data_IF_758283317495
#
_entry.id   IF_758283317495
#
_cell.length_a   1.000
_cell.length_b   1.000
_cell.length_c   1.000
_cell.angle_alpha   90.00
_cell.angle_beta   90.00
_cell.angle_gamma   90.00
#
_symmetry.space_group_name_H-M   'P 1'
#
loop_
_entity.id
_entity.type
_entity.pdbx_description
1 polymer ?
#
# COMPACT_ATOMS: atom_id res chain seq x y z
N UNK A 1 -28.24 -8.54 10.91
CA UNK A 1 -26.83 -7.86 11.34
C UNK A 1 -26.22 -8.65 11.65
N UNK A 2 -24.92 -8.50 11.94
CA UNK A 2 -23.54 -9.11 11.92
C UNK A 2 -23.74 -9.10 13.61
N UNK A 3 -23.22 -10.51 13.87
CA UNK A 3 -23.49 -10.23 15.84
C UNK A 3 -21.70 -10.32 15.99
N UNK A 4 -21.92 -10.01 17.48
CA UNK A 4 -20.39 -9.39 17.87
C UNK A 4 -19.16 -10.52 18.15
N UNK A 5 -19.87 -11.96 18.12
CA UNK A 5 -19.40 -13.09 17.97
C UNK A 5 -18.72 -13.46 16.51
N UNK A 6 -19.55 -12.88 15.31
CA UNK A 6 -19.17 -13.41 14.43
C UNK A 6 -18.21 -12.28 13.73
N UNK A 7 -18.46 -10.70 14.37
CA UNK A 7 -17.28 -10.14 14.31
C UNK A 7 -15.51 -10.39 14.87
N UNK A 8 -15.95 -11.24 15.93
CA UNK A 8 -14.60 -11.37 16.47
C UNK A 8 -14.13 -12.56 16.19
N UNK A 9 -14.77 -13.78 15.48
CA UNK A 9 -14.16 -14.71 14.62
C UNK A 9 -13.23 -13.63 13.48
N UNK A 10 -14.50 -12.88 12.71
CA UNK A 10 -13.49 -12.46 11.82
C UNK A 10 -12.39 -11.55 11.61
N UNK A 11 -12.17 -11.16 12.78
CA UNK A 11 -11.26 -10.10 13.47
C UNK A 11 -9.93 -11.14 13.71
N UNK A 12 -10.73 -12.27 14.36
CA UNK A 12 -9.18 -13.44 14.43
C UNK A 12 -8.88 -13.91 13.32
N UNK A 13 -9.58 -14.10 12.36
CA UNK A 13 -9.17 -14.97 11.00
C UNK A 13 -8.51 -14.14 10.23
N UNK A 14 -8.54 -12.57 10.24
CA UNK A 14 -7.72 -11.74 10.32
C UNK A 14 -6.17 -11.70 10.30
N UNK A 15 -6.22 -11.36 11.62
CA UNK A 15 -4.93 -11.27 12.67
C UNK A 15 -3.82 -12.75 11.92
N UNK A 16 -4.87 -14.08 12.05
CA UNK A 16 -4.22 -15.08 11.66
C UNK A 16 -3.68 -15.14 10.42
N UNK A 17 -4.25 -14.81 9.40
CA UNK A 17 -3.79 -14.11 8.08
C UNK A 17 -2.31 -13.33 8.49
N UNK A 18 -2.53 -12.26 8.65
CA UNK A 18 -1.26 -11.48 8.94
C UNK A 18 -0.12 -12.05 9.54
N UNK A 19 -0.49 -12.60 10.30
CA UNK A 19 0.66 -13.65 11.19
C UNK A 19 1.64 -14.51 10.76
N UNK A 20 0.91 -15.31 9.18
CA UNK A 20 1.48 -16.31 8.42
C UNK A 20 2.32 -15.13 7.45
N UNK A 21 1.74 -14.19 7.07
CA UNK A 21 2.67 -12.95 6.19
C UNK A 21 3.82 -12.85 6.92
N UNK A 22 3.82 -12.56 8.70
CA UNK A 22 5.32 -12.33 9.25
C UNK A 22 6.08 -13.08 9.17
N UNK A 23 6.06 -14.48 8.81
CA UNK A 23 6.73 -15.70 8.67
C UNK A 23 6.74 -16.17 7.62
N UNK A 24 7.13 -16.07 6.39
CA UNK A 24 7.22 -16.35 5.11
C UNK A 24 7.89 -17.64 5.28
N UNK A 25 7.92 -18.83 5.90
CA UNK A 25 8.89 -20.19 5.17
C UNK A 25 9.31 -20.33 3.62
N UNK A 26 9.96 -20.65 3.50
CA UNK A 26 11.01 -21.16 2.54
C UNK A 26 10.51 -21.23 0.94
N UNK A 27 9.21 -21.81 1.18
CA UNK A 27 7.97 -21.98 0.06
C UNK A 27 7.29 -21.08 -0.48
N UNK A 28 7.48 -20.02 0.30
CA UNK A 28 6.37 -18.27 -0.03
C UNK A 28 7.19 -17.90 -1.38
N UNK A 29 6.24 -17.82 -2.45
CA UNK A 29 6.99 -16.74 -3.57
C UNK A 29 6.48 -15.74 -3.47
N UNK A 30 7.38 -14.16 -4.33
CA UNK A 30 6.69 -13.03 -3.19
C UNK A 30 4.98 -12.84 -4.71
N UNK A 31 5.11 -13.34 -5.49
CA UNK A 31 3.78 -13.31 -5.81
C UNK A 31 2.45 -13.75 -4.55
N UNK A 32 3.13 -14.94 -3.84
CA UNK A 32 1.44 -15.46 -3.02
C UNK A 32 1.83 -14.51 -1.96
N UNK A 33 3.08 -13.89 -1.07
CA UNK A 33 2.59 -12.77 -0.40
C UNK A 33 2.24 -11.68 -0.87
N UNK A 34 1.90 -11.29 -2.06
CA UNK A 34 1.05 -9.81 -2.36
C UNK A 34 -0.41 -10.39 -2.24
N UNK A 35 -0.48 -11.59 -2.92
CA UNK A 35 -1.96 -12.04 -3.50
C UNK A 35 -2.59 -12.06 -1.91
N UNK A 36 -1.63 -12.85 -1.24
CA UNK A 36 -1.91 -12.79 0.49
C UNK A 36 -2.53 -11.33 1.39
N UNK A 37 -1.68 -10.36 0.90
CA UNK A 37 -1.30 -9.21 1.69
C UNK A 37 -2.84 -8.81 0.32
N UNK A 38 -3.35 -8.61 -0.95
CA UNK A 38 -4.59 -8.09 -1.36
C UNK A 38 -5.62 -8.93 -0.43
N UNK A 39 -5.72 -10.41 -0.40
CA UNK A 39 -7.22 -11.07 0.58
C UNK A 39 -7.27 -10.13 2.14
N UNK A 40 -5.73 -10.17 2.64
CA UNK A 40 -5.96 -9.18 3.99
C UNK A 40 -6.74 -7.73 3.83
N UNK A 41 -6.00 -7.00 2.97
CA UNK A 41 -6.59 -5.81 2.79
C UNK A 41 -8.28 -6.09 2.17
N UNK A 42 -8.93 -6.44 1.50
CA UNK A 42 -10.05 -7.33 0.77
C UNK A 42 -10.63 -7.25 2.04
N UNK A 43 -10.27 -8.44 3.08
CA UNK A 43 -11.09 -8.66 4.18
C UNK A 43 -11.48 -7.51 4.86
N UNK A 44 -10.08 -6.56 5.91
CA UNK A 44 -9.98 -5.25 6.53
C UNK A 44 -11.23 -4.41 5.72
N UNK A 45 -11.54 -4.39 4.62
CA UNK A 45 -12.16 -3.14 3.82
C UNK A 45 -13.87 -3.68 4.20
N UNK A 46 -13.96 -4.81 3.97
CA UNK A 46 -15.17 -5.70 4.16
C UNK A 46 -15.48 -5.03 5.12
N UNK A 47 -15.07 -5.44 6.35
CA UNK A 47 -15.14 -5.58 7.83
C UNK A 47 -15.50 -3.92 8.01
N UNK A 48 -14.56 -3.10 7.91
CA UNK A 48 -14.58 -2.26 8.02
C UNK A 48 -16.65 -1.15 7.50
N UNK A 49 -16.38 -1.62 6.42
CA UNK A 49 -17.97 -1.56 5.61
C UNK A 49 -18.99 -2.62 6.52
N UNK A 50 -18.66 -3.37 7.13
CA UNK A 50 -19.95 -4.03 8.03
C UNK A 50 -20.05 -3.25 8.98
N UNK A 51 -18.88 -2.65 9.45
CA UNK A 51 -18.83 -2.37 10.87
C UNK A 51 -19.38 -0.25 10.93
N UNK A 52 -18.94 0.20 9.76
CA UNK A 52 -18.90 2.14 9.88
C UNK A 52 -20.43 1.85 8.81
N UNK A 53 -20.97 1.04 7.64
CA UNK A 53 -21.78 1.29 6.82
C UNK A 53 -21.07 2.18 5.83
N UNK A 54 -20.06 2.55 5.40
CA UNK A 54 -19.24 3.31 4.76
C UNK A 54 -17.60 2.84 4.29
N UNK A 55 -17.29 3.07 3.31
CA UNK A 55 -15.87 2.47 2.65
C UNK A 55 -14.81 3.43 3.41
N UNK A 56 -13.99 2.58 3.51
CA UNK A 56 -12.25 2.82 4.09
C UNK A 56 -12.34 4.23 3.03
N UNK A 57 -11.80 5.35 3.18
CA UNK A 57 -11.48 6.43 2.98
C UNK A 57 -10.20 6.03 2.05
N UNK A 58 -10.17 6.29 0.94
CA UNK A 58 -8.79 5.86 -0.10
C UNK A 58 -7.71 7.25 0.55
N UNK A 59 -6.73 6.52 0.90
CA UNK A 59 -5.78 7.31 1.55
C UNK A 59 -5.33 7.88 0.17
N UNK A 60 -4.66 9.04 0.28
CA UNK A 60 -4.29 9.93 -0.66
C UNK A 60 -2.45 8.99 -1.24
N UNK A 61 -3.21 8.70 -2.81
CA UNK A 61 -1.88 7.88 -3.63
C UNK A 61 -0.20 9.25 -2.24
N UNK A 62 0.74 8.37 -1.78
CA UNK A 62 2.00 8.70 -1.69
C UNK A 62 2.68 9.97 -2.84
N UNK A 63 2.59 11.07 -2.18
CA UNK A 63 2.70 12.18 -3.40
C UNK A 63 4.40 11.93 -3.84
N UNK A 64 3.80 11.56 -5.05
CA UNK A 64 5.26 11.22 -6.08
C UNK A 64 6.08 12.48 -5.68
N UNK A 65 7.35 11.84 -5.38
CA UNK A 65 9.20 12.95 -5.61
C UNK A 65 8.28 13.70 -7.25
N UNK A 66 8.16 14.97 -7.12
CA UNK A 66 8.58 15.57 -8.21
C UNK A 66 9.57 16.19 -8.64
N UNK A 67 10.37 16.84 -9.29
CA UNK A 67 11.89 18.23 -9.63
C UNK A 67 11.48 18.55 -8.35
N UNK A 68 10.95 18.91 -8.31
CA UNK A 68 10.86 20.19 -7.26
C UNK A 68 10.75 19.84 -5.72
N UNK A 69 11.03 18.13 -5.86
CA UNK A 69 10.74 18.07 -4.11
C UNK A 69 13.14 17.52 -4.04
N UNK A 70 13.26 17.78 -4.97
CA UNK A 70 14.75 17.89 -4.69
C UNK A 70 15.55 18.48 -5.29
N UNK A 71 16.36 19.81 -4.53
CA UNK A 71 17.52 20.71 -4.15
C UNK A 71 18.19 19.69 -5.61
N UNK A 72 18.90 20.30 -6.55
CA UNK A 72 19.98 19.79 -7.59
C UNK A 72 20.82 20.49 -6.97
N UNK A 73 21.81 19.71 -6.96
CA UNK A 73 23.21 19.63 -5.61
C UNK A 73 23.81 18.39 -5.04
N UNK A 74 25.12 18.82 -4.79
CA UNK A 74 25.43 17.75 -3.88
C UNK A 74 25.07 17.82 -2.56
N UNK A 75 24.76 15.98 -2.46
CA UNK A 75 24.69 15.92 -0.96
C UNK A 75 25.24 15.87 0.24
N UNK A 76 25.23 16.69 0.88
CA UNK A 76 26.31 17.41 2.25
C UNK A 76 26.91 16.13 2.69
N UNK A 77 28.46 15.85 2.58
CA UNK A 77 28.90 14.57 3.13
C UNK A 77 29.57 13.40 2.07
N UNK A 78 28.89 13.74 1.16
CA UNK A 78 29.19 12.46 -0.04
C UNK A 78 29.31 13.81 -1.26
N UNK A 79 30.40 12.27 -1.80
CA UNK A 79 30.01 12.77 -3.40
C UNK A 79 29.16 12.56 -4.49
N UNK A 80 28.11 12.30 -3.87
CA UNK A 80 26.85 12.05 -4.56
C UNK A 80 26.22 13.19 -5.20
N UNK A 81 25.77 13.27 -6.09
CA UNK A 81 24.78 14.36 -6.96
C UNK A 81 23.39 14.00 -7.11
N UNK A 82 22.36 14.60 -6.85
CA UNK A 82 21.27 14.23 -6.95
C UNK A 82 20.85 14.72 -8.56
N UNK A 83 20.54 13.44 -9.07
CA UNK A 83 19.94 13.29 -10.61
C UNK A 83 18.44 12.84 -10.99
N UNK A 84 17.77 13.71 -10.36
CA UNK A 84 16.55 13.57 -10.42
C UNK A 84 16.23 14.17 -11.82
N UNK A 85 16.05 13.09 -13.07
CA UNK A 85 15.85 13.55 -14.51
C UNK A 85 13.96 13.37 -14.72
N UNK A 86 13.62 14.18 -14.37
CA UNK A 86 11.88 14.59 -14.82
C UNK A 86 11.91 14.03 -16.38
N UNK A 87 10.88 12.75 -16.22
CA UNK A 87 10.21 12.61 -18.00
C UNK A 87 9.40 13.39 -18.15
N UNK A 88 9.69 13.71 -19.72
CA UNK A 88 8.75 15.00 -20.09
C UNK A 88 7.24 14.79 -20.69
N UNK A 89 6.52 14.58 -19.92
CA UNK A 89 5.21 14.23 -20.41
C UNK A 89 4.88 15.16 -21.56
N UNK A 90 4.94 13.89 -22.84
CA UNK A 90 4.59 14.36 -24.07
C UNK A 90 3.58 15.14 -23.85
N UNK A 91 3.27 16.58 -24.21
CA UNK A 91 1.55 17.07 -24.56
C UNK A 91 1.57 16.81 -25.47
N UNK A 92 0.68 15.80 -26.11
CA UNK A 92 0.42 15.64 -27.33
C UNK A 92 -0.83 16.86 -27.84
N UNK A 93 0.23 17.79 -28.75
CA UNK A 93 -0.82 18.21 -29.01
C UNK A 93 -1.81 17.90 -30.22
N UNK A 94 -2.92 18.48 -29.83
CA UNK A 94 -4.29 18.39 -30.47
C UNK A 94 -4.08 19.34 -31.35
N UNK A 95 -3.75 19.41 -32.89
CA UNK A 95 -4.23 20.17 -33.80
C UNK A 95 -4.91 19.47 -34.94
#
# INVERSE_FOLDING_TARGET
MMTDRERADQVADLLRKADRLRVPGHRHTVDMVIEAQDELRAGLRRLYRDLAGADVPREAPPRRSVVASFQTGAIAGTRATVAFRGRPRGIAARA
#
